data_IF_935336025296
#
_entry.id   IF_935336025296
#
_cell.length_a   1.000
_cell.length_b   1.000
_cell.length_c   1.000
_cell.angle_alpha   90.00
_cell.angle_beta   90.00
_cell.angle_gamma   90.00
#
_symmetry.space_group_name_H-M   'P 1'
#
loop_
_entity.id
_entity.type
_entity.pdbx_description
1 polymer ?
#
# COMPACT_ATOMS: atom_id res chain seq x y z
N UNK A 1 12.77 23.36 8.58
CA UNK A 1 14.24 23.54 8.09
C UNK A 1 14.93 22.33 8.13
N UNK A 2 15.17 21.47 7.25
CA UNK A 2 15.82 19.99 7.10
C UNK A 2 17.31 21.03 7.36
N UNK A 3 18.21 19.70 7.66
CA UNK A 3 19.47 20.57 7.69
C UNK A 3 20.40 18.90 7.80
N UNK A 4 20.35 18.36 6.46
CA UNK A 4 21.43 16.98 6.50
C UNK A 4 22.22 17.12 5.10
N UNK A 5 23.48 16.65 5.34
CA UNK A 5 23.81 16.91 4.20
C UNK A 5 23.64 15.69 3.17
N UNK A 6 23.01 15.84 2.07
CA UNK A 6 22.79 15.20 0.74
C UNK A 6 23.78 15.15 0.00
N UNK A 7 24.56 13.47 -0.14
CA UNK A 7 25.39 13.17 -1.01
C UNK A 7 25.22 13.74 -2.32
N UNK A 8 25.49 14.52 -2.75
CA UNK A 8 25.02 14.80 -4.08
C UNK A 8 25.15 13.44 -5.43
N UNK A 9 25.90 12.18 -4.73
CA UNK A 9 25.67 11.14 -5.81
C UNK A 9 25.09 9.76 -5.23
N UNK A 10 24.14 10.56 -3.94
CA UNK A 10 23.39 9.54 -3.27
C UNK A 10 21.80 9.25 -3.56
N UNK A 11 21.32 8.85 -3.48
CA UNK A 11 19.74 8.50 -3.79
C UNK A 11 18.90 9.67 -3.29
N UNK A 12 18.41 10.29 -4.47
CA UNK A 12 17.54 11.25 -4.49
C UNK A 12 16.25 10.90 -3.37
N UNK A 13 15.91 11.60 -2.49
CA UNK A 13 14.88 11.47 -1.51
C UNK A 13 13.95 12.78 -2.31
N UNK A 14 12.66 11.75 -3.68
CA UNK A 14 11.70 12.70 -3.35
C UNK A 14 10.50 12.81 -2.74
N UNK A 15 10.71 14.11 -2.30
CA UNK A 15 9.90 14.74 -1.41
C UNK A 15 8.53 15.50 -1.86
N UNK A 16 8.18 15.50 -2.81
CA UNK A 16 6.56 15.44 -3.36
C UNK A 16 5.93 13.50 -2.99
N UNK A 17 6.68 12.43 -3.20
CA UNK A 17 6.79 11.44 -2.75
C UNK A 17 6.02 10.68 -1.55
N UNK A 18 7.39 11.66 -0.77
CA UNK A 18 7.31 11.53 0.32
C UNK A 18 5.81 12.44 1.03
N UNK A 19 5.49 13.70 0.56
CA UNK A 19 4.61 14.02 0.77
C UNK A 19 2.99 13.73 0.46
N UNK A 20 3.01 12.75 -0.40
CA UNK A 20 2.06 12.28 -1.05
C UNK A 20 1.43 11.00 -0.06
N UNK A 21 2.02 11.04 1.17
CA UNK A 21 1.65 9.96 1.78
C UNK A 21 0.77 10.27 2.57
N UNK A 22 -0.92 9.71 2.67
CA UNK A 22 -2.02 10.44 2.62
C UNK A 22 -2.07 10.77 4.81
N UNK A 23 -1.02 9.70 5.40
CA UNK A 23 -0.91 9.87 6.61
C UNK A 23 -0.50 10.66 7.07
N UNK A 24 -0.03 11.94 6.34
CA UNK A 24 0.84 12.88 6.85
C UNK A 24 -0.09 14.08 6.87
N UNK A 25 -1.05 14.47 6.69
CA UNK A 25 -2.17 14.94 6.76
C UNK A 25 -1.92 15.63 5.22
N UNK A 26 -3.12 16.94 5.00
CA UNK A 26 -2.43 18.53 4.35
C UNK A 26 -2.04 19.20 5.18
N UNK A 27 -1.15 19.74 5.08
CA UNK A 27 -0.03 20.85 6.11
C UNK A 27 -0.99 21.90 6.49
N UNK A 28 -1.58 21.37 7.96
CA UNK A 28 -2.96 21.77 9.17
C UNK A 28 -1.79 22.45 9.63
N UNK A 29 -0.13 22.22 9.56
CA UNK A 29 0.73 23.54 10.67
C UNK A 29 0.17 22.36 11.75
N UNK A 30 0.02 21.10 12.36
CA UNK A 30 0.05 20.22 13.67
C UNK A 30 0.35 18.91 13.22
N UNK A 31 0.61 18.71 12.35
CA UNK A 31 1.77 17.64 11.73
C UNK A 31 2.74 17.67 11.14
N UNK A 32 3.90 17.76 12.03
CA UNK A 32 5.21 17.91 11.55
C UNK A 32 6.20 16.88 11.39
N UNK A 33 6.40 16.17 9.88
CA UNK A 33 7.32 15.57 9.53
C UNK A 33 8.72 15.83 9.44
N UNK A 34 9.53 15.54 10.62
CA UNK A 34 10.85 15.64 10.34
C UNK A 34 11.63 14.39 9.73
N UNK A 35 12.06 14.71 8.75
CA UNK A 35 12.64 13.83 8.20
C UNK A 35 14.43 13.75 7.89
N UNK A 36 15.21 12.54 8.82
CA UNK A 36 16.34 12.90 8.89
C UNK A 36 17.18 11.40 7.96
N UNK A 37 18.13 12.02 6.85
CA UNK A 37 18.84 10.94 6.37
C UNK A 37 19.69 10.65 6.92
N UNK A 38 19.78 9.40 7.63
CA UNK A 38 20.92 8.44 8.08
C UNK A 38 21.64 7.97 7.47
N UNK A 39 21.62 7.44 5.83
CA UNK A 39 22.86 6.90 5.11
C UNK A 39 22.63 7.57 3.86
N UNK A 40 23.13 7.55 2.78
CA UNK A 40 22.34 7.95 1.49
C UNK A 40 23.57 7.87 0.34
N UNK A 41 23.99 6.56 0.00
CA UNK A 41 25.03 6.20 -1.32
C UNK A 41 24.19 5.86 -2.22
N UNK A 42 24.61 5.31 -3.36
CA UNK A 42 24.55 5.16 -4.95
C UNK A 42 23.76 3.79 -5.04
N UNK A 43 23.61 2.92 -3.76
CA UNK A 43 22.89 1.51 -3.79
C UNK A 43 22.01 1.55 -2.90
N UNK A 44 21.80 2.71 -1.73
CA UNK A 44 21.30 2.50 -0.30
C UNK A 44 20.43 3.81 0.72
N UNK A 45 19.62 4.37 0.57
CA UNK A 45 18.79 5.36 0.96
C UNK A 45 18.44 4.57 2.66
N UNK A 46 18.78 5.05 3.86
CA UNK A 46 18.12 5.04 5.11
C UNK A 46 17.73 6.73 5.78
N UNK A 47 16.32 6.14 6.14
CA UNK A 47 15.88 7.71 6.24
C UNK A 47 14.86 7.20 7.73
N UNK A 48 15.52 8.36 8.50
CA UNK A 48 14.43 8.43 9.95
C UNK A 48 13.07 9.44 9.67
N UNK A 49 12.01 8.85 9.46
CA UNK A 49 10.54 9.58 10.24
C UNK A 49 11.05 10.16 11.61
N UNK A 50 10.28 11.62 11.42
CA UNK A 50 10.23 11.78 12.97
C UNK A 50 8.89 12.41 12.88
N UNK A 51 8.07 11.61 13.48
CA UNK A 51 6.18 12.49 13.86
C UNK A 51 6.62 13.30 14.56
N UNK A 52 5.97 14.71 14.84
CA UNK A 52 5.62 15.55 16.41
C UNK A 52 4.17 14.77 16.99
N UNK A 53 4.29 14.30 18.17
CA UNK A 53 3.12 13.83 18.74
C UNK A 53 1.68 14.04 18.43
N UNK A 54 1.05 12.69 18.68
CA UNK A 54 -0.29 12.78 18.64
C UNK A 54 -0.88 11.51 17.79
N UNK A 55 -0.86 10.54 18.57
CA UNK A 55 -0.80 8.76 17.28
C UNK A 55 -0.20 8.50 16.24
N UNK A 56 0.66 7.72 16.04
CA UNK A 56 1.40 7.62 15.28
C UNK A 56 0.52 6.87 14.41
N UNK A 57 0.94 7.28 12.45
CA UNK A 57 -0.63 6.57 11.75
C UNK A 57 -0.32 5.12 11.93
N UNK A 58 -1.29 4.14 12.04
CA UNK A 58 -1.46 2.40 12.61
C UNK A 58 -0.92 2.50 11.24
N UNK A 59 -0.32 2.96 10.12
CA UNK A 59 0.01 2.18 8.71
C UNK A 59 1.31 1.73 8.72
N UNK A 60 2.10 2.34 9.12
CA UNK A 60 3.56 2.09 9.48
C UNK A 60 3.88 0.26 9.18
N UNK A 61 4.06 0.10 10.48
CA UNK A 61 4.11 -1.95 10.70
C UNK A 61 3.61 -2.55 9.49
N UNK A 62 1.99 -2.36 9.49
CA UNK A 62 1.17 -2.96 8.41
C UNK A 62 2.18 -3.02 6.95
N UNK A 63 2.16 -1.42 6.44
CA UNK A 63 2.81 -0.86 5.25
C UNK A 63 4.25 -1.63 5.21
N UNK A 64 5.04 -2.17 5.85
CA UNK A 64 6.63 -2.63 5.96
C UNK A 64 5.95 -4.33 5.94
N UNK A 65 5.17 -4.56 6.94
CA UNK A 65 4.29 -5.99 6.39
C UNK A 65 4.08 -6.09 4.87
N UNK A 66 3.51 -5.61 4.43
CA UNK A 66 2.55 -5.85 3.21
C UNK A 66 3.90 -6.03 2.22
N UNK A 67 4.64 -4.65 2.11
CA UNK A 67 5.64 -4.69 1.54
C UNK A 67 7.01 -5.77 1.39
N UNK A 68 7.07 -6.68 2.85
CA UNK A 68 8.01 -7.91 2.62
C UNK A 68 7.03 -8.17 1.97
N UNK A 69 5.87 -9.06 2.31
CA UNK A 69 5.09 -9.76 1.90
C UNK A 69 5.11 -10.23 -0.22
N UNK A 70 4.34 -8.59 -0.39
CA UNK A 70 5.07 -8.37 -2.08
C UNK A 70 6.13 -8.80 -2.65
N UNK A 71 7.37 -8.26 -1.62
CA UNK A 71 8.44 -8.44 -2.13
C UNK A 71 9.22 -10.02 -2.05
N UNK A 72 8.55 -11.03 -1.63
CA UNK A 72 8.85 -12.41 -1.44
C UNK A 72 8.47 -12.74 -3.03
N UNK A 73 7.63 -12.77 -3.97
CA UNK A 73 7.15 -12.94 -4.67
C UNK A 73 7.66 -12.09 -6.26
N UNK A 74 7.84 -10.41 -5.85
CA UNK A 74 8.80 -9.84 -6.89
C UNK A 74 9.85 -9.20 -6.25
N UNK A 75 10.94 -10.04 -6.04
CA UNK A 75 11.90 -9.52 -5.10
C UNK A 75 12.97 -8.01 -5.91
N UNK A 76 12.64 -8.51 -7.00
CA UNK A 76 13.44 -7.36 -8.23
C UNK A 76 12.35 -5.95 -8.10
N UNK A 77 11.15 -5.78 -7.95
CA UNK A 77 10.46 -4.72 -8.19
C UNK A 77 9.90 -4.21 -6.94
N UNK A 78 10.16 -4.76 -5.62
CA UNK A 78 9.41 -4.08 -4.58
C UNK A 78 10.50 -4.03 -3.62
N UNK A 79 10.81 -2.39 -2.83
CA UNK A 79 12.04 -2.00 -1.90
C UNK A 79 11.64 -3.22 -0.78
N UNK A 80 13.56 -3.73 -0.78
CA UNK A 80 13.66 -3.98 0.29
C UNK A 80 13.54 -3.48 1.78
N UNK A 81 12.85 -4.11 2.78
CA UNK A 81 12.96 -3.77 4.08
C UNK A 81 13.68 -4.18 5.34
N UNK A 82 14.90 -3.64 5.39
CA UNK A 82 15.65 -3.49 6.20
C UNK A 82 15.38 -3.64 7.21
N UNK A 83 14.54 -2.31 8.25
CA UNK A 83 14.36 -2.65 9.20
C UNK A 83 13.22 -1.64 9.62
N UNK A 84 12.05 -1.60 10.81
CA UNK A 84 11.00 -1.11 11.04
C UNK A 84 11.52 -0.80 12.78
N UNK A 85 10.76 0.03 13.49
CA UNK A 85 11.42 -0.17 14.66
C UNK A 85 10.68 1.63 15.56
N UNK A 86 10.75 1.72 16.42
CA UNK A 86 10.35 2.89 17.86
C UNK A 86 12.18 3.35 17.37
N UNK A 87 12.06 4.82 17.95
CA UNK A 87 13.00 5.45 18.20
C UNK A 87 12.32 6.16 19.84
N UNK A 88 12.52 6.22 20.59
CA UNK A 88 12.51 7.35 21.92
C UNK A 88 13.06 8.61 22.13
N UNK A 89 12.49 9.63 21.23
CA UNK A 89 13.08 10.79 21.46
C UNK A 89 12.52 11.79 22.93
N UNK A 90 12.85 11.96 23.90
CA UNK A 90 12.33 12.73 25.49
C UNK A 90 10.94 13.19 25.61
N UNK A 91 9.88 13.23 24.61
CA UNK A 91 8.96 12.54 24.75
C UNK A 91 7.59 12.33 23.67
N UNK A 92 8.56 12.00 22.24
CA UNK A 92 7.75 11.25 21.48
C UNK A 92 8.50 10.19 20.97
N UNK A 93 7.63 9.16 20.05
CA UNK A 93 8.03 7.81 19.79
C UNK A 93 7.98 7.47 18.49
N UNK A 94 8.99 7.78 17.89
CA UNK A 94 9.16 7.98 16.24
C UNK A 94 9.39 6.93 15.33
N UNK A 95 8.61 6.13 14.02
CA UNK A 95 8.70 5.07 13.57
C UNK A 95 9.33 5.34 12.45
N UNK A 96 10.05 4.31 12.08
CA UNK A 96 10.48 4.35 10.42
C UNK A 96 10.35 3.37 10.19
N UNK A 97 10.96 3.45 8.64
CA UNK A 97 10.97 2.31 7.18
C UNK A 97 11.82 2.84 6.58
N UNK A 98 12.76 1.66 6.84
CA UNK A 98 14.38 1.63 5.48
C UNK A 98 14.01 0.84 4.82
N UNK A 99 13.93 1.41 3.18
CA UNK A 99 14.01 0.59 2.06
C UNK A 99 15.03 1.14 1.06
N UNK A 100 15.10 0.35 -0.03
CA UNK A 100 16.54 0.58 -0.84
C UNK A 100 15.81 0.53 -2.27
N UNK A 101 15.72 1.05 -3.13
CA UNK A 101 15.71 0.69 -4.73
C UNK A 101 16.54 1.39 -5.59
N UNK A 102 16.95 0.40 -6.98
CA UNK A 102 18.05 1.08 -7.99
C UNK A 102 17.61 2.58 -8.36
N UNK A 103 18.33 3.12 -9.51
CA UNK A 103 18.09 4.47 -9.67
C UNK A 103 17.41 4.35 -10.83
N UNK A 104 16.09 4.91 -11.08
CA UNK A 104 15.52 5.50 -12.15
C UNK A 104 14.29 6.41 -12.21
N UNK A 105 13.66 6.52 -13.30
CA UNK A 105 12.93 7.77 -13.68
C UNK A 105 11.29 7.09 -13.20
N UNK A 106 10.38 8.04 -12.41
CA UNK A 106 9.17 8.14 -12.32
C UNK A 106 8.36 8.05 -13.78
N UNK A 107 7.79 7.35 -14.61
CA UNK A 107 6.93 7.39 -15.59
C UNK A 107 6.09 8.29 -15.81
N UNK A 108 6.18 8.61 -16.68
CA UNK A 108 5.01 9.67 -17.29
C UNK A 108 3.96 9.38 -17.81
N UNK A 109 3.09 9.81 -18.31
CA UNK A 109 1.82 9.80 -18.74
C UNK A 109 1.74 8.91 -19.97
N UNK A 110 2.38 9.66 -20.76
CA UNK A 110 2.63 9.55 -22.35
C UNK A 110 3.47 7.70 -22.70
N UNK A 111 4.04 7.79 -21.60
CA UNK A 111 4.77 6.21 -21.63
C UNK A 111 4.32 5.33 -21.13
N UNK A 112 3.35 5.18 -20.40
CA UNK A 112 2.44 4.21 -19.32
C UNK A 112 2.11 3.06 -20.28
N UNK A 113 2.13 2.68 -21.24
CA UNK A 113 2.07 1.79 -22.01
C UNK A 113 2.97 0.65 -22.40
N UNK A 114 4.15 1.99 -22.32
CA UNK A 114 5.35 0.66 -22.55
C UNK A 114 5.86 -0.27 -20.98
N UNK A 115 5.13 0.00 -19.76
CA UNK A 115 5.01 -0.68 -18.69
C UNK A 115 4.19 -2.13 -18.45
N UNK A 116 3.13 -1.70 -18.89
CA UNK A 116 1.46 -2.22 -18.93
C UNK A 116 1.97 -3.88 -19.02
N UNK A 117 2.75 -4.56 -19.78
CA UNK A 117 3.49 -6.15 -19.72
C UNK A 117 3.73 -6.23 -18.29
N UNK A 118 5.02 -5.53 -17.97
CA UNK A 118 5.56 -5.64 -16.86
C UNK A 118 4.50 -6.05 -15.44
N UNK A 119 3.55 -4.85 -15.90
CA UNK A 119 3.04 -4.70 -14.29
C UNK A 119 2.10 -5.71 -14.09
N UNK A 120 1.41 -6.12 -15.59
CA UNK A 120 0.74 -6.82 -15.41
C UNK A 120 1.30 -8.64 -14.89
N UNK A 121 2.54 -8.77 -15.48
CA UNK A 121 3.39 -10.11 -14.63
C UNK A 121 3.40 -9.39 -13.25
N UNK A 122 3.78 -8.40 -13.12
CA UNK A 122 3.87 -8.57 -11.79
C UNK A 122 2.45 -8.55 -10.50
N UNK A 123 1.84 -7.74 -11.23
CA UNK A 123 0.07 -8.27 -10.32
C UNK A 123 -0.11 -9.44 -10.86
N UNK A 124 0.27 -10.33 -11.09
CA UNK A 124 -0.31 -11.85 -11.53
C UNK A 124 0.29 -12.95 -10.24
N UNK A 125 1.86 -12.42 -10.04
CA UNK A 125 2.34 -13.07 -9.14
C UNK A 125 1.72 -12.76 -7.50
N UNK A 126 1.51 -11.34 -7.61
CA UNK A 126 0.87 -10.66 -6.74
C UNK A 126 -0.19 -12.03 -6.34
N UNK A 127 -1.17 -12.06 -7.08
CA UNK A 127 -2.43 -12.68 -6.80
C UNK A 127 -1.90 -14.19 -5.85
N UNK A 128 -0.81 -14.39 -5.74
CA UNK A 128 -0.74 -15.99 -5.61
C UNK A 128 -0.48 -15.61 -3.89
N UNK A 129 -0.37 -13.88 -3.43
CA UNK A 129 -0.51 -14.25 -2.21
C UNK A 129 -1.73 -13.50 -1.05
N UNK A 130 -2.53 -15.02 -0.79
CA UNK A 130 -3.83 -14.53 0.07
C UNK A 130 -3.73 -14.88 1.29
N UNK A 131 -4.41 -14.49 2.30
CA UNK A 131 -4.15 -14.54 3.84
C UNK A 131 -4.24 -15.90 3.82
N UNK A 132 -5.17 -16.68 3.40
CA UNK A 132 -5.46 -18.39 3.47
C UNK A 132 -4.46 -18.78 3.62
N UNK A 133 -3.15 -18.42 2.54
CA UNK A 133 -2.50 -19.36 2.02
C UNK A 133 -0.73 -18.84 2.39
N UNK A 134 -0.99 -18.07 3.32
CA UNK A 134 -0.03 -17.65 4.30
C UNK A 134 0.92 -18.68 5.19
N UNK A 135 2.44 -18.91 4.76
CA UNK A 135 2.80 -19.51 6.24
C UNK A 135 3.12 -18.84 7.16
N UNK A 136 3.39 -19.71 7.61
CA UNK A 136 3.51 -19.59 9.39
C UNK A 136 4.73 -18.02 9.21
N UNK A 137 5.61 -18.21 8.63
CA UNK A 137 6.61 -17.65 8.56
C UNK A 137 6.36 -15.89 7.94
N UNK A 138 5.36 -16.30 6.91
CA UNK A 138 4.64 -15.07 6.39
C UNK A 138 3.82 -14.46 7.29
N UNK A 139 2.61 -15.15 8.12
CA UNK A 139 2.60 -14.67 9.60
C UNK A 139 3.23 -13.77 10.53
N UNK A 140 4.11 -14.41 10.26
CA UNK A 140 5.25 -13.19 11.47
C UNK A 140 5.01 -11.99 10.94
N UNK A 141 5.35 -11.44 9.83
CA UNK A 141 5.65 -10.24 9.29
C UNK A 141 4.43 -9.19 9.80
N UNK A 142 3.07 -9.50 10.27
CA UNK A 142 1.74 -8.94 10.80
C UNK A 142 2.08 -8.49 12.23
N UNK A 143 2.53 -9.07 13.18
CA UNK A 143 2.77 -9.03 14.43
C UNK A 143 2.34 -7.54 14.39
N UNK A 144 1.76 -7.36 15.39
CA UNK A 144 1.20 -5.92 15.79
C UNK A 144 0.64 -5.48 14.69
N UNK A 145 -0.12 -5.92 13.93
CA UNK A 145 -0.99 -5.33 13.00
C UNK A 145 -1.84 -5.66 12.62
N UNK A 146 -3.12 -4.67 12.22
CA UNK A 146 -4.70 -5.46 12.44
C UNK A 146 -4.81 -7.05 11.73
N UNK A 147 -3.92 -7.28 10.67
CA UNK A 147 -4.02 -8.45 10.34
C UNK A 147 -3.58 -9.75 11.23
N UNK A 148 -2.76 -9.37 12.48
CA UNK A 148 -2.72 -10.50 13.09
C UNK A 148 -3.37 -10.98 13.67
N UNK A 149 -3.00 -12.64 13.85
CA UNK A 149 -4.18 -13.98 14.28
C UNK A 149 -3.97 -13.81 15.62
N UNK A 150 -4.80 -13.36 16.12
CA UNK A 150 -5.11 -13.65 17.52
C UNK A 150 -5.84 -14.57 17.55
N UNK A 151 -5.91 -15.72 18.48
CA UNK A 151 -6.84 -16.76 18.59
C UNK A 151 -8.46 -16.15 18.98
N UNK A 152 -8.51 -15.83 18.10
CA UNK A 152 -9.86 -14.98 17.96
C UNK A 152 -11.41 -15.32 16.67
N UNK A 153 -12.43 -15.24 16.49
CA UNK A 153 -13.22 -16.32 16.37
C UNK A 153 -13.34 -15.80 15.22
N UNK A 154 -13.03 -14.46 14.34
CA UNK A 154 -13.41 -13.83 13.49
C UNK A 154 -11.74 -13.21 12.95
N UNK A 155 -10.99 -13.76 12.15
CA UNK A 155 -9.59 -13.40 11.19
C UNK A 155 -10.51 -12.27 10.81
N UNK A 156 -9.33 -11.20 10.10
CA UNK A 156 -9.37 -10.37 8.83
C UNK A 156 -9.26 -10.87 7.50
N UNK A 157 -9.68 -10.55 6.90
CA UNK A 157 -10.53 -11.62 5.42
C UNK A 157 -9.73 -10.94 4.14
N UNK A 158 -10.10 -8.99 4.30
CA UNK A 158 -10.28 -8.20 3.26
C UNK A 158 -10.16 -6.67 4.07
N UNK A 159 -9.32 -5.86 3.07
CA UNK A 159 -9.55 -4.66 3.62
C UNK A 159 -8.03 -4.49 3.71
N UNK A 160 -7.76 -2.59 4.42
CA UNK A 160 -6.39 -2.13 4.11
C UNK A 160 -6.56 -0.99 5.06
N UNK A 161 -5.35 -0.46 5.21
CA UNK A 161 -5.64 1.43 6.04
C UNK A 161 -6.38 2.24 5.24
N UNK A 162 -7.17 2.23 4.16
CA UNK A 162 -7.58 3.42 3.42
C UNK A 162 -9.25 2.58 3.59
N UNK A 163 -9.21 1.40 3.59
CA UNK A 163 -11.02 0.69 3.35
C UNK A 163 -10.79 0.20 4.71
N UNK A 164 -10.33 0.35 5.70
CA UNK A 164 -10.67 -0.65 6.74
C UNK A 164 -10.68 -1.88 6.73
N UNK A 165 -10.62 -3.19 7.88
CA UNK A 165 -10.59 -4.13 8.37
C UNK A 165 -11.80 -5.25 8.37
N UNK A 166 -11.97 -6.04 7.30
CA UNK A 166 -13.42 -6.88 7.36
C UNK A 166 -13.15 -8.47 7.58
N UNK A 167 -13.55 -8.99 8.12
CA UNK A 167 -13.52 -10.50 8.43
C UNK A 167 -14.56 -11.05 6.93
N UNK A 168 -15.08 -10.40 5.82
CA UNK A 168 -15.86 -11.03 4.77
C UNK A 168 -15.94 -9.47 3.78
N UNK A 169 -16.41 -10.42 2.46
CA UNK A 169 -16.50 -9.02 1.49
C UNK A 169 -17.86 -8.01 1.47
N UNK A 170 -18.62 -8.81 2.45
CA UNK A 170 -20.10 -8.38 2.85
C UNK A 170 -20.02 -7.04 3.57
N UNK A 171 -19.36 -7.41 4.96
CA UNK A 171 -19.21 -6.22 5.68
C UNK A 171 -18.02 -5.24 5.13
N UNK A 172 -17.20 -5.62 4.15
CA UNK A 172 -16.29 -4.67 3.30
C UNK A 172 -17.22 -3.34 2.85
N UNK A 173 -18.03 -3.96 1.89
CA UNK A 173 -18.96 -3.29 0.80
C UNK A 173 -20.03 -2.57 1.82
N UNK A 174 -20.76 -3.02 2.43
CA UNK A 174 -21.56 -2.05 3.51
C UNK A 174 -20.99 -0.96 3.86
N UNK A 175 -19.80 -1.26 4.40
CA UNK A 175 -18.78 -0.38 5.54
C UNK A 175 -18.21 0.59 4.20
N UNK A 176 -17.83 0.52 2.85
CA UNK A 176 -16.81 1.39 2.42
C UNK A 176 -18.36 2.03 1.48
N UNK A 177 -19.47 1.21 1.19
CA UNK A 177 -20.17 2.08 0.00
C UNK A 177 -21.57 2.74 0.91
N UNK A 178 -21.38 2.25 2.61
CA UNK A 178 -22.48 3.07 3.24
C UNK A 178 -22.00 3.54 4.59
N UNK A 179 -21.71 4.93 5.32
CA UNK A 179 -22.49 6.23 4.54
C UNK A 179 -21.60 7.18 3.97
N UNK A 180 -20.41 6.62 3.68
CA UNK A 180 -19.12 7.28 2.98
C UNK A 180 -19.75 7.57 1.04
N UNK A 181 -20.49 7.43 1.05
CA UNK A 181 -20.91 7.80 -0.30
C UNK A 181 -22.36 8.08 -0.19
N UNK A 182 -22.88 9.25 -0.02
CA UNK A 182 -24.22 9.88 0.11
C UNK A 182 -25.33 9.96 -0.92
N UNK A 183 -25.03 8.79 -1.70
CA UNK A 183 -25.68 8.52 -2.67
C UNK A 183 -26.20 7.17 -2.87
N UNK A 184 -25.16 6.42 -2.55
CA UNK A 184 -25.42 5.19 -2.46
C UNK A 184 -26.50 4.26 -1.39
N UNK A 185 -26.97 3.24 -1.27
CA UNK A 185 -28.16 2.70 -0.17
C UNK A 185 -27.48 0.83 -0.38
N UNK A 186 -27.24 0.57 0.82
CA UNK A 186 -26.89 -1.01 1.05
C UNK A 186 -27.35 -1.46 1.63
N UNK A 187 -28.37 -2.29 1.25
CA UNK A 187 -29.38 -3.40 1.91
C UNK A 187 -28.93 -5.08 1.88
N UNK A 188 -29.33 -5.50 2.78
CA UNK A 188 -29.09 -6.63 2.51
C UNK A 188 -30.31 -7.49 2.90
N UNK A 189 -30.83 -8.32 2.19
CA UNK A 189 -31.84 -9.31 1.93
C UNK A 189 -32.32 -10.25 2.86
N UNK A 190 -32.73 -11.22 2.86
CA UNK A 190 -32.93 -12.24 4.38
C UNK A 190 -32.14 -13.64 3.62
N UNK A 191 -31.88 -13.46 2.14
CA UNK A 191 -31.24 -14.84 1.38
C UNK A 191 -29.62 -14.21 1.58
N UNK A 192 -29.24 -13.20 2.28
CA UNK A 192 -27.57 -12.86 2.55
C UNK A 192 -27.65 -12.08 1.31
N UNK A 193 -28.38 -11.89 0.22
CA UNK A 193 -28.06 -10.53 -0.96
C UNK A 193 -27.76 -9.81 -0.58
N UNK A 194 -26.43 -9.19 -1.09
CA UNK A 194 -26.44 -7.82 -0.77
C UNK A 194 -27.20 -6.83 -2.11
N UNK A 195 -27.62 -6.07 -2.39
CA UNK A 195 -28.36 -5.07 -3.10
C UNK A 195 -27.76 -3.88 -2.64
N UNK A 196 -26.79 -3.46 -3.87
CA UNK A 196 -26.05 -2.07 -3.57
C UNK A 196 -27.04 -1.26 -4.71
N UNK A 197 -27.51 -0.07 -3.82
CA UNK A 197 -28.43 0.82 -5.04
C UNK A 197 -27.57 2.36 -5.58
N UNK A 198 -27.48 2.64 -6.41
CA UNK A 198 -26.77 3.60 -6.92
C UNK A 198 -28.07 4.64 -7.44
N UNK A 199 -27.95 6.28 -6.96
CA UNK A 199 -28.68 7.25 -7.25
C UNK A 199 -28.15 7.48 -8.94
N UNK A 200 -28.86 6.83 -10.00
CA UNK A 200 -28.64 7.56 -11.32
C UNK A 200 -30.43 7.65 -11.93
N UNK A 201 -30.22 8.71 -13.00
CA UNK A 201 -31.09 8.99 -13.34
C UNK A 201 -32.52 7.86 -13.89
N UNK A 202 -31.71 6.56 -13.98
CA UNK A 202 -32.43 5.13 -13.65
C UNK A 202 -31.91 4.71 -12.19
N UNK A 203 -32.89 4.45 -11.43
CA UNK A 203 -31.77 3.71 -10.10
C UNK A 203 -31.76 2.13 -10.88
N UNK A 204 -30.10 2.38 -10.95
CA UNK A 204 -29.71 0.87 -10.84
C UNK A 204 -29.81 -0.04 -9.73
N UNK A 205 -29.57 -0.97 -9.66
CA UNK A 205 -29.58 -2.00 -8.79
C UNK A 205 -28.94 -3.20 -8.97
N UNK A 206 -27.30 -3.48 -8.04
CA UNK A 206 -26.37 -4.59 -8.05
C UNK A 206 -26.35 -5.65 -7.14
N UNK A 207 -26.96 -6.64 -7.57
CA UNK A 207 -27.02 -7.83 -6.53
C UNK A 207 -26.13 -8.49 -6.48
N UNK A 208 -25.51 -8.68 -5.28
CA UNK A 208 -24.28 -9.64 -4.76
C UNK A 208 -24.80 -10.76 -3.94
N UNK A 209 -24.98 -12.26 -5.02
CA UNK A 209 -25.38 -13.24 -4.11
C UNK A 209 -24.17 -13.70 -3.20
N UNK A 210 -24.74 -14.45 -1.37
CA UNK A 210 -23.91 -14.47 -0.45
C UNK A 210 -22.93 -15.33 -1.14
N UNK A 211 -23.29 -16.38 -1.71
CA UNK A 211 -21.94 -17.46 -2.37
C UNK A 211 -21.25 -16.28 -3.15
N UNK A 212 -21.11 -15.48 -3.91
CA UNK A 212 -20.84 -14.76 -4.34
C UNK A 212 -19.21 -14.44 -4.19
N UNK A 213 -20.31 -13.09 -2.61
CA UNK A 213 -19.39 -12.47 -1.49
C UNK A 213 -18.29 -13.70 -0.78
N UNK A 214 -18.99 -14.79 -0.22
CA UNK A 214 -18.18 -15.83 0.14
C UNK A 214 -16.88 -16.15 -1.17
N UNK A 215 -16.97 -16.28 -1.79
CA UNK A 215 -16.33 -16.42 -3.28
C UNK A 215 -15.02 -15.56 -3.32
N UNK A 216 -15.31 -14.14 -3.16
CA UNK A 216 -15.08 -12.89 -3.17
C UNK A 216 -13.73 -13.22 -2.25
N UNK A 217 -14.11 -12.97 -0.91
CA UNK A 217 -13.56 -12.89 0.42
C UNK A 217 -12.49 -14.17 0.50
N UNK A 218 -13.37 -15.47 -0.19
CA UNK A 218 -11.86 -16.78 -0.57
C UNK A 218 -11.16 -16.04 -1.42
N UNK A 219 -11.60 -15.47 -2.63
CA UNK A 219 -10.46 -15.07 -3.71
C UNK A 219 -10.06 -13.22 -3.31
N UNK A 220 -9.51 -12.94 -2.32
CA UNK A 220 -9.10 -12.22 -1.63
C UNK A 220 -7.71 -12.52 -2.07
N UNK A 221 -6.90 -11.19 -2.61
CA UNK A 221 -5.39 -11.56 -2.71
C UNK A 221 -4.97 -10.02 -2.66
N UNK A 222 -3.11 -10.10 -2.36
CA UNK A 222 -2.47 -8.52 -2.05
C UNK A 222 -2.69 -8.05 -3.17
N UNK A 223 -3.19 -6.83 -2.92
CA UNK A 223 -3.18 -5.83 -3.75
C UNK A 223 -2.51 -4.27 -3.49
N UNK A 224 -1.71 -3.77 -4.69
CA UNK A 224 -1.21 -2.32 -4.05
C UNK A 224 -2.19 -1.36 -3.88
N UNK A 225 -3.56 -1.55 -4.76
CA UNK A 225 -4.16 -0.02 -4.46
C UNK A 225 -4.24 1.01 -5.42
N UNK A 226 -3.14 1.34 -5.28
CA UNK A 226 -2.38 2.73 -5.94
C UNK A 226 -1.21 2.79 -7.39
N UNK A 227 -1.54 2.10 -7.99
CA UNK A 227 -0.42 2.02 -9.21
C UNK A 227 -0.56 3.59 -10.21
N UNK A 228 -0.79 4.58 -9.43
CA UNK A 228 -0.43 5.28 -10.18
C UNK A 228 1.09 5.68 -10.68
N UNK A 229 1.41 6.17 -11.66
CA UNK A 229 2.53 6.50 -11.89
C UNK A 229 3.78 7.06 -11.00
N UNK A 230 3.61 7.65 -10.20
CA UNK A 230 4.46 8.48 -9.06
C UNK A 230 4.88 7.29 -8.25
N UNK A 231 3.90 6.00 -8.19
CA UNK A 231 4.47 5.07 -7.75
C UNK A 231 5.69 3.90 -8.44
N UNK A 232 5.44 3.85 -9.63
CA UNK A 232 6.11 3.51 -10.66
C UNK A 232 7.91 3.35 -10.88
N UNK A 233 8.44 3.30 -10.96
CA UNK A 233 9.87 3.66 -11.03
C UNK A 233 10.61 2.58 -12.66
N UNK A 234 11.10 3.28 -13.53
CA UNK A 234 11.62 2.79 -14.70
C UNK A 234 12.41 3.29 -15.35
N UNK A 235 13.19 2.03 -15.85
CA UNK A 235 14.56 2.25 -16.42
C UNK A 235 14.30 3.05 -17.95
N UNK A 236 14.76 3.78 -18.46
CA UNK A 236 14.94 3.88 -19.81
C UNK A 236 16.01 2.96 -20.55
N UNK A 237 15.84 1.99 -21.43
CA UNK A 237 16.82 1.06 -22.42
C UNK A 237 16.79 1.77 -23.64
N UNK A 238 17.98 1.71 -24.17
CA UNK A 238 18.34 1.84 -25.47
C UNK A 238 18.10 0.52 -26.05
N UNK A 239 17.23 0.22 -27.12
CA UNK A 239 17.00 -1.22 -27.79
C UNK A 239 17.38 -0.71 -29.82
N UNK A 240 17.81 -1.35 -30.59
CA UNK A 240 17.38 -1.55 -31.57
C UNK A 240 16.44 -0.37 -32.22
N UNK A 241 15.07 -0.83 -31.38
CA UNK A 241 13.77 -0.57 -32.49
C UNK A 241 13.64 0.96 -31.62
N UNK A 242 14.77 1.59 -30.56
CA UNK A 242 14.57 2.53 -30.09
C UNK A 242 14.66 2.90 -28.70
N UNK A 243 13.78 3.63 -27.55
CA UNK A 243 13.78 3.83 -26.81
C UNK A 243 12.86 2.91 -26.24
N UNK A 244 12.90 2.20 -24.96
CA UNK A 244 11.94 1.22 -24.07
C UNK A 244 12.32 1.65 -22.70
N UNK A 245 10.76 1.08 -22.02
CA UNK A 245 10.93 1.28 -20.46
C UNK A 245 10.96 -0.08 -19.89
N UNK A 246 11.46 0.16 -19.00
CA UNK A 246 11.44 -1.04 -18.38
C UNK A 246 11.31 -0.75 -16.81
N UNK A 247 10.06 -1.99 -16.35
CA UNK A 247 9.80 -1.42 -14.37
C UNK A 247 10.85 -1.93 -13.57
N UNK A 248 11.37 -1.11 -12.79
CA UNK A 248 12.57 -1.19 -12.21
C UNK A 248 11.79 -1.50 -10.17
N UNK A 249 10.90 -0.23 -10.12
CA UNK A 249 10.18 -0.69 -8.71
C UNK A 249 8.47 -0.30 -8.85
N UNK A 250 7.96 -0.73 -7.57
CA UNK A 250 6.61 -0.40 -7.07
C UNK A 250 7.25 0.11 -6.19
N UNK A 251 6.78 1.23 -5.47
CA UNK A 251 6.90 2.12 -4.57
C UNK A 251 5.59 2.31 -3.81
N UNK A 252 5.05 2.92 -2.48
CA UNK A 252 4.36 3.34 -1.73
C UNK A 252 3.44 2.28 -1.59
N UNK A 253 3.74 1.47 -0.34
CA UNK A 253 2.23 0.28 -0.27
C UNK A 253 1.74 0.39 0.87
N UNK A 254 1.64 1.80 0.83
CA UNK A 254 0.73 2.15 1.80
C UNK A 254 -0.60 2.02 2.00
N UNK A 255 -1.31 2.15 0.83
CA UNK A 255 -2.84 2.06 0.40
C UNK A 255 -3.00 0.23 -0.17
N UNK A 256 -1.96 -0.41 0.32
CA UNK A 256 -2.02 -1.80 -0.22
C UNK A 256 -2.97 -3.21 0.86
N UNK A 257 -3.58 -3.59 0.42
CA UNK A 257 -4.54 -4.69 1.03
C UNK A 257 -4.72 -5.79 0.67
N UNK A 258 -5.99 -6.59 1.06
CA UNK A 258 -6.26 -7.93 0.40
C UNK A 258 -7.84 -7.72 0.29
#
# INVERSE_FOLDING_TARGET
>A
MTSGIINPNGLFLDFYVMNGIPELGEDDGKTSLSLQVLENNMTFCAILMNFKEGQPPTGIPLTAALTRLAQIVLPSLVPEIWGRGYTRMKDVLPRYLSAGHSMGCVIDDENRGNVIGDLFEAMSKLRCLSLKKLTFEQWQYFRNTPFETKITEYPILCGGSSYGYHTDFASFLQNNLWPRNTGSAVNTKPDGTLVVSVPATTVEYFGFAETNLDLLTQSSVLCHNDLEPRNLVVEKISTERGEEFKLMAILNWDQAGF
#
